data_IF_122890198358
#
_entry.id   IF_122890198358
#
_cell.length_a   1.000
_cell.length_b   1.000
_cell.length_c   1.000
_cell.angle_alpha   90.00
_cell.angle_beta   90.00
_cell.angle_gamma   90.00
#
_symmetry.space_group_name_H-M   'P 1'
#
loop_
_entity.id
_entity.type
_entity.pdbx_description
1 polymer ?
#
# COMPACT_ATOMS: atom_id res chain seq x y z
N UNK A 1 23.60 -1.57 14.36
CA UNK A 1 22.98 -2.72 13.86
C UNK A 1 23.41 -2.74 12.64
N UNK A 2 23.95 -1.81 12.05
CA UNK A 2 24.23 -1.81 10.40
C UNK A 2 25.86 -1.74 10.66
N UNK A 3 26.52 -1.40 11.60
CA UNK A 3 28.39 -1.45 11.89
C UNK A 3 28.00 -3.25 11.74
N UNK A 4 27.74 -3.45 12.76
CA UNK A 4 27.43 -5.49 12.87
C UNK A 4 27.45 -6.19 11.41
N UNK A 5 26.53 -6.03 10.35
CA UNK A 5 26.17 -5.89 9.32
C UNK A 5 27.43 -6.26 8.61
N UNK A 6 27.74 -4.98 8.47
CA UNK A 6 29.33 -4.48 7.80
C UNK A 6 30.75 -4.80 8.33
N UNK A 7 30.57 -5.91 9.18
CA UNK A 7 31.24 -6.92 10.10
C UNK A 7 31.42 -8.57 9.49
N UNK A 8 30.58 -8.33 8.47
CA UNK A 8 29.72 -9.74 8.16
C UNK A 8 29.37 -10.45 8.75
N UNK A 9 28.63 -9.98 10.12
CA UNK A 9 27.63 -11.01 10.63
C UNK A 9 26.25 -11.03 10.09
N UNK A 10 24.96 -11.97 10.13
CA UNK A 10 23.56 -11.80 10.06
C UNK A 10 23.03 -11.79 11.57
N UNK A 11 22.63 -10.65 11.01
CA UNK A 11 21.53 -9.85 12.45
C UNK A 11 20.24 -9.97 12.09
N UNK A 12 19.04 -11.05 12.90
CA UNK A 12 18.18 -11.35 12.55
C UNK A 12 17.09 -10.67 13.82
N UNK A 13 16.44 -9.87 13.28
CA UNK A 13 15.62 -8.77 14.17
C UNK A 13 13.84 -9.01 13.93
N UNK A 14 12.94 -9.30 15.11
CA UNK A 14 11.69 -9.25 14.92
C UNK A 14 11.14 -8.15 15.54
N UNK A 15 10.21 -7.08 14.54
CA UNK A 15 9.86 -6.24 15.31
C UNK A 15 8.22 -5.52 14.61
N UNK A 16 6.99 -5.09 14.93
CA UNK A 16 6.07 -4.62 14.88
C UNK A 16 6.44 -3.36 14.09
N UNK A 17 7.14 -2.37 14.48
CA UNK A 17 7.76 -1.06 13.76
C UNK A 17 8.06 -1.37 12.33
N UNK A 18 7.03 -0.93 11.60
CA UNK A 18 7.81 -1.01 10.04
C UNK A 18 8.58 0.10 10.01
N UNK A 19 7.89 1.23 10.27
CA UNK A 19 9.00 2.89 9.86
C UNK A 19 11.09 2.02 10.18
N UNK A 20 11.27 1.83 11.64
CA UNK A 20 12.20 1.39 11.69
C UNK A 20 12.90 0.55 11.06
N UNK A 21 12.22 -0.67 10.63
CA UNK A 21 12.68 -1.89 9.81
C UNK A 21 12.98 -1.22 7.81
N UNK A 22 11.91 -0.44 7.61
CA UNK A 22 12.67 0.93 6.31
C UNK A 22 13.97 0.69 6.49
N UNK A 23 14.75 1.10 7.18
CA UNK A 23 15.57 2.38 7.70
C UNK A 23 16.76 1.18 7.93
N UNK A 24 16.64 -0.08 8.52
CA UNK A 24 17.70 -0.46 9.32
C UNK A 24 17.56 -2.36 8.63
N UNK A 25 16.54 -2.72 8.21
CA UNK A 25 16.57 -3.70 7.51
C UNK A 25 17.05 -4.09 5.99
N UNK A 26 17.77 -4.83 5.71
CA UNK A 26 18.23 -5.40 4.27
C UNK A 26 16.92 -6.18 3.60
N UNK A 27 16.72 -7.39 4.31
CA UNK A 27 16.00 -8.39 3.80
C UNK A 27 14.87 -9.09 4.67
N UNK A 28 14.07 -9.19 3.84
CA UNK A 28 12.44 -9.79 4.86
C UNK A 28 11.83 -10.85 4.63
N UNK A 29 11.75 -11.40 6.05
CA UNK A 29 11.01 -12.46 6.32
C UNK A 29 9.47 -12.19 6.68
N UNK A 30 8.51 -12.04 5.97
CA UNK A 30 7.05 -11.79 6.23
C UNK A 30 6.55 -12.82 6.35
N UNK A 31 5.57 -13.20 8.03
CA UNK A 31 5.08 -14.44 8.35
C UNK A 31 4.00 -14.10 8.99
N UNK A 32 2.70 -14.68 8.39
CA UNK A 32 1.24 -14.68 8.77
C UNK A 32 0.62 -16.51 8.61
N UNK A 33 0.07 -16.16 9.42
CA UNK A 33 -1.01 -17.46 10.03
C UNK A 33 -0.12 -18.53 10.05
N UNK A 34 1.33 -18.70 10.47
CA UNK A 34 2.02 -19.83 10.25
C UNK A 34 2.86 -20.29 9.13
N UNK A 35 2.70 -19.09 7.70
CA UNK A 35 2.89 -19.42 6.82
C UNK A 35 3.63 -17.94 6.37
N UNK A 36 4.97 -18.47 5.25
CA UNK A 36 6.06 -17.63 4.66
C UNK A 36 5.24 -16.95 3.72
N UNK A 37 4.77 -15.63 4.00
CA UNK A 37 4.13 -14.68 3.08
C UNK A 37 4.96 -14.22 1.84
N UNK A 38 6.84 -13.25 2.26
CA UNK A 38 7.23 -13.27 1.63
C UNK A 38 8.88 -13.36 2.45
N UNK A 39 9.86 -14.05 1.11
CA UNK A 39 11.38 -13.58 1.77
C UNK A 39 11.89 -13.45 0.48
N UNK A 40 12.21 -11.74 0.46
CA UNK A 40 12.98 -11.02 -0.07
C UNK A 40 13.71 -10.11 0.10
N UNK A 41 14.11 -9.11 -0.59
CA UNK A 41 15.14 -8.11 -0.50
C UNK A 41 14.10 -6.26 0.40
N UNK A 42 14.03 -5.61 0.49
CA UNK A 42 13.13 -4.53 1.52
C UNK A 42 13.06 -3.95 0.20
N UNK A 43 13.75 -3.19 -0.77
CA UNK A 43 13.18 -2.39 -1.83
C UNK A 43 12.84 -3.16 -2.83
N UNK A 44 12.70 -5.20 -3.48
CA UNK A 44 11.93 -5.73 -3.11
C UNK A 44 10.39 -5.81 -3.08
N UNK A 45 10.57 -6.02 -1.92
CA UNK A 45 9.23 -6.00 -0.99
C UNK A 45 7.97 -4.63 -1.20
N UNK A 46 8.73 -3.99 -1.18
CA UNK A 46 8.49 -2.13 -1.48
C UNK A 46 7.48 -1.91 -2.69
N UNK A 47 8.45 -2.30 -4.10
CA UNK A 47 8.30 -2.56 -4.77
C UNK A 47 6.93 -3.39 -5.39
N UNK A 48 7.38 -4.64 -5.02
CA UNK A 48 5.43 -6.02 -4.77
C UNK A 48 4.53 -4.88 -4.45
N UNK A 49 4.06 -4.41 -3.22
CA UNK A 49 3.29 -3.98 -2.39
C UNK A 49 2.88 -2.52 -3.26
N UNK A 50 3.74 -1.79 -3.67
CA UNK A 50 3.70 -0.69 -4.44
C UNK A 50 2.63 -0.76 -5.41
N UNK A 51 2.84 -2.05 -6.51
CA UNK A 51 2.36 -1.72 -7.73
C UNK A 51 2.93 -0.45 -8.23
N UNK A 52 1.98 -0.29 -9.76
CA UNK A 52 2.76 0.90 -10.40
C UNK A 52 1.89 2.10 -9.92
N UNK A 53 2.22 2.89 -8.67
CA UNK A 53 1.79 3.86 -8.22
C UNK A 53 2.18 5.31 -8.91
N UNK A 54 1.89 6.20 -9.40
CA UNK A 54 2.09 7.40 -9.64
C UNK A 54 1.29 8.55 -8.58
N UNK A 55 1.99 9.24 -8.20
CA UNK A 55 1.88 10.54 -7.55
C UNK A 55 2.21 11.83 -8.84
N UNK A 56 0.49 12.67 -8.79
CA UNK A 56 0.22 13.26 -9.56
C UNK A 56 0.01 14.53 -8.78
N UNK A 57 0.64 15.66 -9.25
CA UNK A 57 0.19 16.98 -8.45
C UNK A 57 -0.60 17.61 -9.57
N UNK A 58 -1.76 18.25 -9.47
CA UNK A 58 -2.60 19.09 -10.52
C UNK A 58 -3.16 20.03 -9.79
N UNK A 59 -3.65 21.22 -10.72
CA UNK A 59 -4.79 22.12 -9.93
C UNK A 59 -6.70 21.75 -10.42
N UNK A 60 -6.35 20.10 -11.04
CA UNK A 60 -7.58 20.12 -11.16
C UNK A 60 -7.86 18.11 -10.84
N UNK A 61 -7.68 17.86 -10.01
CA UNK A 61 -7.29 16.81 -9.29
C UNK A 61 -8.72 15.93 -9.64
N UNK A 62 -9.92 16.16 -9.36
CA UNK A 62 -11.33 15.72 -10.07
C UNK A 62 -11.57 15.13 -11.46
N UNK A 63 -11.25 16.59 -11.88
CA UNK A 63 -11.02 15.52 -13.62
C UNK A 63 -10.17 15.03 -13.81
N UNK A 64 -9.10 14.52 -13.18
CA UNK A 64 -7.97 13.79 -13.78
C UNK A 64 -8.22 12.42 -13.02
N UNK A 65 -8.76 11.90 -11.37
CA UNK A 65 -9.23 11.46 -11.06
C UNK A 65 -10.83 10.52 -12.04
N UNK A 66 -11.54 11.36 -12.46
CA UNK A 66 -12.56 10.60 -13.83
C UNK A 66 -11.36 10.02 -15.01
N UNK A 67 -10.96 11.06 -15.43
CA UNK A 67 -10.12 10.06 -16.37
C UNK A 67 -9.69 9.00 -16.32
N UNK A 68 -8.66 8.89 -15.22
CA UNK A 68 -8.18 7.41 -14.96
C UNK A 68 -8.90 6.58 -14.59
N UNK A 69 -10.24 6.82 -13.78
CA UNK A 69 -11.36 5.86 -13.76
C UNK A 69 -11.92 5.28 -14.71
N UNK A 70 -11.98 6.16 -15.71
CA UNK A 70 -12.59 5.91 -16.90
C UNK A 70 -11.48 4.96 -18.00
N UNK A 71 -10.55 5.45 -17.69
CA UNK A 71 -9.31 4.45 -18.17
C UNK A 71 -9.21 2.84 -17.34
N UNK A 72 -10.16 2.89 -16.55
CA UNK A 72 -9.67 1.30 -15.74
C UNK A 72 -8.72 1.38 -14.54
N UNK A 73 -8.10 2.65 -13.99
CA UNK A 73 -7.17 2.87 -12.78
C UNK A 73 -7.82 3.03 -11.75
N UNK A 74 -7.27 3.13 -10.78
CA UNK A 74 -7.61 3.61 -9.56
C UNK A 74 -6.76 5.19 -9.21
N UNK A 75 -7.10 6.26 -8.71
CA UNK A 75 -7.16 7.45 -8.36
C UNK A 75 -7.54 7.54 -6.68
N UNK A 76 -6.78 7.82 -6.02
CA UNK A 76 -7.28 8.39 -4.41
C UNK A 76 -6.32 9.47 -4.27
N UNK A 77 -6.79 10.11 -3.80
CA UNK A 77 -6.36 11.97 -2.52
C UNK A 77 -5.08 11.27 -2.04
N UNK A 78 -3.85 12.48 -2.41
CA UNK A 78 -3.13 12.01 -1.42
C UNK A 78 -2.89 12.90 -0.34
N UNK A 79 -1.79 12.74 0.75
CA UNK A 79 -2.23 13.79 1.69
C UNK A 79 -1.77 15.20 1.43
N UNK A 80 -1.16 15.93 0.31
CA UNK A 80 -1.97 17.34 -0.19
C UNK A 80 -2.50 17.69 -1.24
N UNK A 81 -3.16 18.79 -0.93
CA UNK A 81 -4.53 19.32 -1.80
C UNK A 81 -4.10 19.38 -3.05
N UNK A 82 -4.53 18.63 -4.07
CA UNK A 82 -4.16 18.54 -5.39
C UNK A 82 -3.41 17.71 -6.05
N UNK A 83 -3.09 16.73 -5.20
CA UNK A 83 -2.24 15.65 -4.99
C UNK A 83 -3.27 14.51 -5.25
N UNK A 84 -2.96 13.49 -6.27
CA UNK A 84 -3.65 12.36 -6.41
C UNK A 84 -2.41 10.83 -6.68
N UNK A 85 -2.55 9.85 -5.47
CA UNK A 85 -1.91 8.26 -6.20
C UNK A 85 -2.71 7.90 -6.94
N UNK A 86 -2.28 7.81 -8.62
CA UNK A 86 -2.80 7.09 -9.10
C UNK A 86 -1.99 5.29 -9.14
N UNK A 87 -2.81 4.26 -9.59
CA UNK A 87 -2.39 3.33 -9.36
C UNK A 87 -3.02 2.54 -11.06
N UNK A 88 -2.34 1.41 -11.51
CA UNK A 88 -2.22 0.63 -12.51
C UNK A 88 -2.15 1.32 -13.70
N UNK A 89 -1.37 2.48 -13.51
CA UNK A 89 -0.66 3.30 -15.13
C UNK A 89 0.79 3.58 -14.39
N UNK A 90 1.24 3.59 -15.73
CA UNK A 90 2.48 4.20 -15.31
C UNK A 90 2.71 5.48 -15.72
N UNK A 91 4.03 6.15 -15.17
CA UNK A 91 4.24 8.09 -15.30
C UNK A 91 3.73 8.03 -16.65
N UNK A 92 4.37 7.34 -17.69
CA UNK A 92 4.07 7.35 -19.33
C UNK A 92 2.53 7.56 -19.50
N UNK A 93 1.87 6.70 -19.14
CA UNK A 93 0.47 6.54 -19.90
C UNK A 93 -0.85 7.66 -18.71
N UNK A 94 -0.14 8.15 -17.54
CA UNK A 94 -0.70 8.79 -16.57
C UNK A 94 -1.18 10.14 -17.56
N UNK A 95 0.58 10.67 -17.91
CA UNK A 95 1.13 11.66 -18.77
C UNK A 95 0.04 12.09 -19.54
N UNK A 96 -0.09 10.99 -20.94
CA UNK A 96 -0.20 10.79 -22.27
C UNK A 96 -2.05 11.15 -21.82
N UNK A 97 -2.58 10.12 -20.86
CA UNK A 97 -4.55 10.62 -20.02
C UNK A 97 -4.18 11.92 -20.14
N UNK A 98 -3.47 12.40 -19.17
CA UNK A 98 -3.96 14.25 -18.58
C UNK A 98 -3.75 15.14 -19.76
N UNK A 99 -2.61 15.09 -20.77
CA UNK A 99 -2.13 15.81 -22.41
C UNK A 99 -3.86 15.39 -22.99
N UNK A 100 -4.11 14.53 -23.11
CA UNK A 100 -5.51 14.08 -24.26
C UNK A 100 -6.33 14.32 -23.31
N UNK A 101 -6.90 14.57 -22.15
CA UNK A 101 -8.05 15.38 -21.03
C UNK A 101 -7.90 16.33 -21.16
N UNK A 102 -6.68 17.88 -21.91
CA UNK A 102 -6.19 18.84 -21.48
C UNK A 102 -6.08 19.22 -19.93
N UNK A 103 -5.41 18.11 -19.18
CA UNK A 103 -5.60 18.42 -17.37
C UNK A 103 -3.92 18.66 -17.66
N UNK A 104 -3.77 19.95 -16.73
CA UNK A 104 -2.56 20.23 -16.41
C UNK A 104 -1.78 19.31 -15.05
N UNK A 105 -1.07 19.32 -15.14
CA UNK A 105 -0.01 18.46 -14.89
C UNK A 105 1.27 19.48 -14.28
N UNK A 106 1.44 19.22 -12.72
CA UNK A 106 2.41 20.42 -11.99
C UNK A 106 3.77 19.74 -11.98
N UNK A 107 3.24 18.03 -11.04
CA UNK A 107 4.50 17.36 -10.95
C UNK A 107 3.96 15.70 -11.41
N UNK A 108 5.19 15.08 -11.60
CA UNK A 108 4.48 13.29 -12.36
C UNK A 108 5.68 12.56 -11.44
N UNK A 109 5.82 11.69 -10.54
CA UNK A 109 6.46 10.87 -10.23
C UNK A 109 6.05 9.71 -9.86
N UNK A 110 7.11 8.46 -10.01
CA UNK A 110 6.65 7.17 -9.28
C UNK A 110 6.09 7.59 -7.72
N UNK A 111 5.27 6.99 -7.45
CA UNK A 111 5.25 7.16 -5.82
C UNK A 111 5.66 6.32 -5.01
N UNK A 112 6.46 6.93 -4.10
CA UNK A 112 7.30 6.22 -3.47
C UNK A 112 6.38 5.60 -2.10
N UNK A 113 5.99 4.30 -1.92
CA UNK A 113 5.12 3.56 -0.99
C UNK A 113 5.94 3.10 0.19
N UNK A 114 5.80 3.31 1.46
CA UNK A 114 6.55 2.78 3.02
C UNK A 114 5.95 1.51 2.62
N UNK A 115 6.87 0.91 3.61
CA UNK A 115 7.03 -0.41 4.11
C UNK A 115 5.24 -0.82 4.78
N UNK A 116 5.04 -0.10 5.33
CA UNK A 116 3.71 -0.02 6.04
C UNK A 116 2.69 -0.05 5.26
N UNK A 117 2.47 -0.02 4.00
CA UNK A 117 2.05 0.54 3.11
C UNK A 117 1.69 -0.56 2.38
N UNK A 118 3.43 -1.14 2.13
CA UNK A 118 3.49 -2.46 0.90
C UNK A 118 3.04 -3.76 1.80
N UNK A 119 3.34 -3.90 2.94
CA UNK A 119 3.00 -4.62 4.14
C UNK A 119 1.38 -4.97 4.42
N UNK A 120 0.82 -3.79 4.10
CA UNK A 120 -0.80 -3.81 4.12
C UNK A 120 -1.56 -4.45 2.92
N UNK A 121 -0.72 -4.20 1.66
CA UNK A 121 -1.33 -4.61 0.60
C UNK A 121 -1.24 -5.73 0.23
N UNK A 122 0.34 -6.16 0.42
CA UNK A 122 0.23 -7.52 0.53
C UNK A 122 0.09 -8.36 1.54
N UNK A 123 -0.53 -8.03 2.27
CA UNK A 123 -1.38 -8.98 3.29
C UNK A 123 -2.84 -9.01 3.77
N UNK A 124 -3.38 -8.04 2.77
CA UNK A 124 -4.80 -7.56 2.83
C UNK A 124 -5.97 -8.84 2.43
N UNK A 125 -5.03 -10.43 1.42
CA UNK A 125 -5.57 -11.33 1.61
C UNK A 125 -5.38 -12.16 2.27
N UNK A 126 -4.26 -12.14 2.82
CA UNK A 126 -4.24 -13.13 4.00
C UNK A 126 -4.62 -12.68 5.58
N UNK A 127 -4.91 -11.14 5.66
CA UNK A 127 -5.36 -10.92 7.30
C UNK A 127 -6.87 -10.14 6.95
N UNK A 128 -7.86 -11.24 6.54
CA UNK A 128 -9.02 -11.34 6.26
C UNK A 128 -9.64 -10.95 8.08
N UNK A 129 -9.77 -9.95 8.42
CA UNK A 129 -10.19 -9.94 9.59
C UNK A 129 -12.06 -9.91 9.72
N UNK A 130 -12.29 -10.69 9.65
CA UNK A 130 -13.60 -11.43 9.75
C UNK A 130 -14.19 -10.24 11.62
N UNK A 131 -14.12 -9.09 11.18
CA UNK A 131 -14.96 -8.71 12.61
C UNK A 131 -16.37 -9.68 12.56
N UNK A 132 -16.02 -10.21 13.08
CA UNK A 132 -17.62 -11.42 13.87
C UNK A 132 -18.38 -10.74 14.46
N UNK A 133 -19.27 -10.73 13.37
CA UNK A 133 -21.13 -9.97 13.62
C UNK A 133 -21.38 -10.41 14.92
N UNK A 134 -21.62 -10.09 16.16
CA UNK A 134 -22.33 -10.51 16.99
C UNK A 134 -23.10 -11.33 17.13
N UNK A 135 -23.18 -12.97 17.31
CA UNK A 135 -23.95 -13.93 17.57
C UNK A 135 -25.21 -13.37 17.96
N UNK A 136 -26.52 -13.10 17.75
CA UNK A 136 -27.61 -12.74 18.38
C UNK A 136 -27.92 -13.47 19.59
N UNK A 137 -27.99 -13.19 20.51
CA UNK A 137 -28.39 -13.53 22.04
C UNK A 137 -29.22 -14.35 21.18
N UNK A 138 -29.61 -16.12 21.75
CA UNK A 138 -30.98 -16.65 21.85
C UNK A 138 -32.28 -15.99 22.60
N UNK A 139 -32.90 -15.12 22.51
CA UNK A 139 -33.72 -14.83 23.44
C UNK A 139 -34.34 -16.02 24.33
N UNK A 140 -34.30 -15.90 25.46
CA UNK A 140 -34.97 -16.71 27.06
C UNK A 140 -36.40 -16.20 26.72
N UNK A 141 -37.46 -17.06 25.76
CA UNK A 141 -38.49 -17.58 25.81
C UNK A 141 -39.11 -17.71 27.16
N UNK A 142 -39.82 -16.80 28.56
CA UNK A 142 -40.11 -16.82 29.95
C UNK A 142 -41.31 -17.89 29.46
N UNK A 143 -41.50 -19.00 29.68
CA UNK A 143 -43.06 -19.77 29.87
C UNK A 143 -42.99 -19.86 31.72
N UNK A 144 -44.46 -18.68 31.99
CA UNK A 144 -45.03 -19.34 32.67
C UNK A 144 -45.87 -19.69 32.43
N UNK A 145 -46.14 -21.22 33.11
CA UNK A 145 -47.29 -21.40 33.72
C UNK A 145 -47.62 -21.36 35.07
#
# INVERSE_FOLDING_TARGET
MKALAAEGRTIFVSSHLMSEMENTADHLLVVGRGRLIADCGMAEFIARGSGQAVLVRTPQPDALAQAVTAAGAGATSADDPGELLVRGLTEEQVADLAFASGIRVHHLAAARVSLEQAFMELTADSVEYHAGVPAGQPGHDGMEA
#
